data_IF_963490164617
#
_entry.id   IF_963490164617
#
_cell.length_a   1.000
_cell.length_b   1.000
_cell.length_c   1.000
_cell.angle_alpha   90.00
_cell.angle_beta   90.00
_cell.angle_gamma   90.00
#
_symmetry.space_group_name_H-M   'P 1'
#
loop_
_entity.id
_entity.type
_entity.pdbx_description
1 polymer ?
#
# COMPACT_ATOMS: atom_id res chain seq x y z
N UNK A 1 -3.56 15.46 -3.87
CA UNK A 1 -2.83 16.45 -3.50
C UNK A 1 -1.34 16.13 -2.98
N UNK A 2 -0.41 16.68 -2.48
CA UNK A 2 0.89 16.24 -2.05
C UNK A 2 1.27 16.49 -0.94
N UNK A 3 0.58 17.43 0.06
CA UNK A 3 1.04 17.70 1.05
C UNK A 3 0.08 16.67 2.06
N UNK A 4 1.26 16.02 2.72
CA UNK A 4 0.55 15.41 4.13
C UNK A 4 0.12 16.00 5.07
N UNK A 5 -1.01 15.52 6.00
CA UNK A 5 -1.73 14.50 5.90
C UNK A 5 -2.94 13.90 4.83
N UNK A 6 -3.15 15.44 4.75
CA UNK A 6 -4.84 15.64 4.08
C UNK A 6 -4.64 15.84 2.80
N UNK A 7 -3.76 16.60 1.81
CA UNK A 7 -3.60 16.82 1.04
C UNK A 7 -3.51 18.76 1.26
N UNK A 8 -3.53 19.05 2.06
CA UNK A 8 -3.50 20.61 2.54
C UNK A 8 -4.53 21.23 3.43
N UNK A 9 -6.01 20.97 3.20
CA UNK A 9 -6.68 21.54 4.31
C UNK A 9 -6.49 20.37 5.74
N UNK A 10 -6.90 21.64 6.63
CA UNK A 10 -6.73 20.71 7.90
C UNK A 10 -8.48 19.99 8.09
N UNK A 11 -8.07 19.30 8.22
CA UNK A 11 -9.73 18.45 9.27
C UNK A 11 -9.56 18.83 10.57
N UNK A 12 -11.02 19.18 10.63
CA UNK A 12 -12.46 19.74 12.23
C UNK A 12 -13.23 18.94 12.23
N UNK A 13 -12.99 18.01 13.40
CA UNK A 13 -13.98 17.17 13.69
C UNK A 13 -15.50 17.53 14.71
N UNK A 14 -14.88 18.71 14.80
CA UNK A 14 -15.70 20.06 15.47
C UNK A 14 -16.60 21.10 14.25
N UNK A 15 -16.56 20.69 13.36
CA UNK A 15 -17.39 22.08 12.54
C UNK A 15 -17.53 21.31 10.81
N UNK A 16 -16.43 20.17 10.58
CA UNK A 16 -16.33 19.42 9.25
C UNK A 16 -18.13 18.87 9.21
N UNK A 17 -18.53 18.34 8.31
CA UNK A 17 -19.30 17.86 7.67
C UNK A 17 -18.95 16.14 7.97
N UNK A 18 -19.16 15.37 9.15
CA UNK A 18 -18.94 14.10 9.67
C UNK A 18 -19.81 13.05 8.83
N UNK A 19 -18.65 12.12 7.70
CA UNK A 19 -19.49 10.97 7.45
C UNK A 19 -19.92 9.66 8.20
N UNK A 20 -20.45 9.19 8.18
CA UNK A 20 -20.72 8.00 8.85
C UNK A 20 -19.83 6.46 7.78
N UNK A 21 -18.87 5.76 9.13
CA UNK A 21 -18.12 4.88 8.55
C UNK A 21 -18.32 3.84 9.29
N UNK A 22 -19.08 2.88 8.69
CA UNK A 22 -19.54 1.45 9.10
C UNK A 22 -18.24 0.52 9.42
N UNK A 23 -17.99 0.29 10.70
CA UNK A 23 -16.35 -0.75 10.75
C UNK A 23 -16.50 -1.78 10.41
N UNK A 24 -17.63 -2.92 10.08
CA UNK A 24 -17.74 -3.75 9.90
C UNK A 24 -17.47 -3.93 8.01
N UNK A 25 -16.84 -2.64 7.46
CA UNK A 25 -16.63 -2.48 6.22
C UNK A 25 -17.29 -1.56 5.64
N UNK A 26 -17.37 -1.01 5.44
CA UNK A 26 -17.44 0.47 4.58
C UNK A 26 -16.88 0.68 2.77
N UNK A 27 -17.79 0.62 1.98
CA UNK A 27 -17.46 0.87 0.49
C UNK A 27 -16.66 2.10 0.55
N UNK A 28 -15.28 2.18 -0.01
CA UNK A 28 -14.52 3.46 -0.66
C UNK A 28 -14.34 3.39 -1.99
N UNK A 29 -15.49 4.56 -2.95
CA UNK A 29 -14.94 4.63 -4.10
C UNK A 29 -13.91 5.86 -4.48
N UNK A 30 -12.84 5.35 -5.37
CA UNK A 30 -11.43 6.77 -5.56
C UNK A 30 -11.86 6.49 -6.94
N UNK A 31 -10.96 7.91 -7.40
CA UNK A 31 -11.04 8.00 -9.12
C UNK A 31 -9.21 8.45 -9.17
N UNK A 32 -8.68 7.27 -10.21
CA UNK A 32 -7.62 7.12 -10.69
C UNK A 32 -7.34 8.10 -11.79
N UNK A 33 -6.44 9.37 -12.36
CA UNK A 33 -5.99 10.79 -13.02
C UNK A 33 -4.93 9.35 -13.89
N UNK A 34 -4.42 8.63 -13.11
CA UNK A 34 -2.87 7.93 -13.75
C UNK A 34 -3.20 6.91 -14.25
N UNK A 35 -2.55 6.46 -15.03
CA UNK A 35 -2.36 4.76 -15.50
C UNK A 35 -2.25 3.38 -14.67
N UNK A 36 -1.63 3.92 -13.69
CA UNK A 36 -1.56 2.95 -12.26
C UNK A 36 -1.20 3.71 -11.32
N UNK A 37 -1.58 3.01 -10.26
CA UNK A 37 -1.43 3.77 -8.55
C UNK A 37 -1.29 2.71 -7.64
N UNK A 38 -0.65 2.36 -6.19
CA UNK A 38 -0.92 1.92 -4.94
C UNK A 38 -1.94 2.56 -4.26
N UNK A 39 -2.73 2.27 -3.63
CA UNK A 39 -3.60 2.82 -2.78
C UNK A 39 -3.56 2.13 -1.21
N UNK A 40 -3.75 3.11 -0.21
CA UNK A 40 -3.29 3.03 1.14
C UNK A 40 -4.68 2.97 1.69
N UNK A 41 -5.72 2.45 2.63
CA UNK A 41 -6.67 3.12 2.70
C UNK A 41 -6.40 3.36 4.86
N UNK A 42 -6.40 4.31 5.58
CA UNK A 42 -6.01 4.46 6.85
C UNK A 42 -6.75 5.25 7.40
N UNK A 43 -6.85 5.15 8.99
CA UNK A 43 -7.52 5.98 9.49
C UNK A 43 -6.96 6.03 10.88
N UNK A 44 -7.41 7.40 11.97
CA UNK A 44 -7.26 7.45 13.44
C UNK A 44 -7.96 7.93 13.80
N UNK A 45 -8.14 8.10 15.17
CA UNK A 45 -8.97 8.90 16.28
C UNK A 45 -7.77 10.29 16.48
N UNK A 46 -6.87 10.26 16.39
CA UNK A 46 -6.35 11.65 16.09
C UNK A 46 -6.77 13.03 15.48
N UNK A 47 -7.36 13.75 16.33
CA UNK A 47 -8.25 15.03 15.62
C UNK A 47 -7.35 15.77 14.86
N UNK A 48 -6.19 15.74 15.22
CA UNK A 48 -5.18 16.36 14.04
C UNK A 48 -4.82 15.68 12.77
N UNK A 49 -5.21 14.40 12.73
CA UNK A 49 -4.98 13.89 11.64
C UNK A 49 -2.80 13.87 11.33
N UNK A 50 -2.26 13.73 12.60
CA UNK A 50 -0.88 13.79 12.33
C UNK A 50 -0.13 12.15 12.58
N UNK A 51 -1.18 11.82 13.51
CA UNK A 51 -0.23 10.40 14.05
C UNK A 51 -1.68 9.15 14.34
N UNK A 52 -1.21 8.00 15.10
CA UNK A 52 -1.70 6.99 15.49
C UNK A 52 -2.89 6.41 13.96
N UNK A 53 -2.24 6.57 13.22
CA UNK A 53 -2.77 5.98 11.47
C UNK A 53 -2.46 4.79 11.21
N UNK A 54 -3.79 3.85 11.93
CA UNK A 54 -4.12 1.93 11.55
C UNK A 54 -4.36 1.97 9.68
N UNK A 55 -3.74 0.97 9.59
CA UNK A 55 -4.02 0.56 8.30
C UNK A 55 -5.66 -0.54 8.15
N UNK A 56 -6.52 0.48 7.29
CA UNK A 56 -7.67 -0.30 7.71
C UNK A 56 -7.69 -1.24 6.31
N UNK A 57 -7.63 -1.53 5.33
CA UNK A 57 -7.08 -2.66 4.30
C UNK A 57 -5.87 -3.05 3.51
N UNK A 58 -5.51 -4.00 3.22
CA UNK A 58 -4.23 -4.28 2.59
C UNK A 58 -3.98 -3.13 1.37
N UNK A 59 -2.69 -3.33 0.66
CA UNK A 59 -2.77 -2.37 -0.24
C UNK A 59 -2.31 -2.84 -1.29
N UNK A 60 -3.35 -2.56 -2.54
CA UNK A 60 -3.39 -2.71 -3.70
C UNK A 60 -2.89 -1.62 -4.98
N UNK A 61 -2.69 -2.35 -6.09
CA UNK A 61 -2.48 -1.45 -7.18
C UNK A 61 -3.46 -2.01 -7.88
N UNK A 62 -4.14 -0.24 -8.46
CA UNK A 62 -5.25 -0.05 -9.57
C UNK A 62 -3.96 0.18 -10.72
N UNK A 63 -4.97 -0.25 -11.67
CA UNK A 63 -3.90 -0.29 -13.08
C UNK A 63 -5.16 -0.23 -13.81
N UNK A 64 -5.22 0.97 -14.47
CA UNK A 64 -6.77 1.68 -15.57
C UNK A 64 -6.70 2.86 -14.83
N UNK A 65 -6.83 3.99 -15.58
CA UNK A 65 -7.76 5.23 -15.30
C UNK A 65 -9.43 4.99 -14.87
N UNK A 66 -9.42 6.05 -13.79
CA UNK A 66 -10.74 6.05 -13.26
C UNK A 66 -10.79 5.26 -12.09
N UNK A 67 -12.50 5.02 -12.39
CA UNK A 67 -13.05 4.87 -10.72
C UNK A 67 -12.43 3.24 -10.46
N UNK A 68 -12.34 3.32 -9.28
CA UNK A 68 -11.88 1.62 -8.91
C UNK A 68 -13.16 2.22 -6.88
N UNK A 69 -14.07 1.02 -6.58
CA UNK A 69 -14.16 1.10 -5.55
C UNK A 69 -13.86 -0.46 -4.88
N UNK A 70 -13.40 0.04 -3.71
CA UNK A 70 -13.34 -0.94 -2.22
C UNK A 70 -14.49 -1.38 -2.28
N UNK A 71 -15.06 -2.90 -2.18
CA UNK A 71 -16.46 -2.57 -1.37
C UNK A 71 -16.62 -3.05 -0.12
N UNK A 72 -15.51 -2.72 0.47
CA UNK A 72 -15.87 -3.69 2.30
C UNK A 72 -14.03 -3.10 2.93
N UNK A 73 -14.26 -1.49 3.32
CA UNK A 73 -12.53 -1.36 4.23
C UNK A 73 -13.30 -1.18 5.84
N UNK A 74 -12.84 -2.12 6.10
CA UNK A 74 -13.21 -2.44 7.56
C UNK A 74 -12.45 -1.71 8.72
N UNK A 75 -12.70 -1.49 10.06
CA UNK A 75 -12.20 -0.30 10.84
C UNK A 75 -12.03 -1.46 12.49
N UNK A 76 -11.78 -1.20 13.38
CA UNK A 76 -11.65 -1.53 14.53
C UNK A 76 -12.79 -1.37 15.37
N UNK A 77 -14.01 -2.40 15.70
CA UNK A 77 -15.04 -2.31 16.23
C UNK A 77 -15.35 -1.84 18.01
N UNK A 78 -13.69 -1.26 18.26
CA UNK A 78 -13.60 -0.52 19.17
C UNK A 78 -13.51 0.81 18.95
N UNK A 79 -14.03 1.06 17.57
CA UNK A 79 -14.06 2.75 17.25
C UNK A 79 -15.38 3.14 17.33
N UNK A 80 -15.99 2.15 17.38
CA UNK A 80 -18.12 2.82 17.02
C UNK A 80 -17.98 3.35 18.38
N UNK A 81 -19.33 4.50 18.23
CA UNK A 81 -19.26 6.29 18.99
C UNK A 81 -18.24 6.64 18.56
N UNK A 82 -16.91 6.85 17.59
CA UNK A 82 -15.90 7.65 18.16
C UNK A 82 -15.99 8.30 16.69
N UNK A 83 -15.64 9.95 16.76
CA UNK A 83 -15.01 10.19 15.72
C UNK A 83 -13.76 10.32 15.24
N UNK A 84 -13.01 10.55 13.96
CA UNK A 84 -12.16 10.52 13.65
C UNK A 84 -11.82 10.93 12.24
N UNK A 85 -10.97 10.45 11.42
CA UNK A 85 -10.04 10.96 10.14
C UNK A 85 -10.00 9.71 9.56
N UNK A 86 -10.52 9.98 8.36
CA UNK A 86 -10.26 8.55 7.62
C UNK A 86 -9.25 9.18 6.42
N UNK A 87 -8.11 8.78 6.19
CA UNK A 87 -7.12 9.05 5.12
C UNK A 87 -6.72 7.91 3.88
N UNK A 88 -7.31 8.69 2.73
CA UNK A 88 -6.63 7.76 1.44
C UNK A 88 -5.21 8.03 1.52
N UNK A 89 -4.63 7.56 1.10
CA UNK A 89 -3.63 7.63 0.15
C UNK A 89 -3.06 7.20 -0.98
N UNK A 90 -2.68 7.53 -2.46
CA UNK A 90 -2.17 7.39 -3.30
C UNK A 90 -0.69 7.11 -3.59
N UNK A 91 0.16 6.03 -3.90
CA UNK A 91 1.55 6.43 -4.58
C UNK A 91 1.47 6.00 -5.93
N UNK A 92 1.72 7.13 -7.07
CA UNK A 92 1.52 7.26 -8.22
C UNK A 92 2.79 7.93 -9.16
N UNK A 93 3.02 7.79 -10.11
CA UNK A 93 3.90 8.66 -10.88
C UNK A 93 4.51 9.68 -10.56
N UNK A 94 3.37 10.67 -9.80
CA UNK A 94 3.83 12.08 -9.53
C UNK A 94 4.02 12.14 -7.97
N UNK A 95 4.48 11.18 -7.10
CA UNK A 95 4.74 10.50 -6.09
C UNK A 95 3.21 10.10 -4.74
N UNK A 96 3.46 10.82 -4.14
CA UNK A 96 2.35 10.30 -2.99
C UNK A 96 1.27 11.34 -2.72
N UNK A 97 0.18 10.73 -2.74
CA UNK A 97 -1.31 11.86 -2.92
C UNK A 97 -2.11 11.86 -1.69
N UNK A 98 -2.46 12.61 -1.27
CA UNK A 98 -3.25 12.47 0.15
C UNK A 98 -4.59 13.01 -0.03
N UNK A 99 -5.38 12.61 0.41
CA UNK A 99 -6.86 13.37 0.88
C UNK A 99 -7.87 12.42 1.95
N UNK A 100 -8.22 13.27 2.57
CA UNK A 100 -9.40 13.04 3.98
C UNK A 100 -10.50 13.55 4.25
N UNK A 101 -11.54 12.21 5.12
CA UNK A 101 -12.41 13.05 5.20
C UNK A 101 -12.99 12.53 6.38
N UNK A 102 -13.35 13.69 7.15
CA UNK A 102 -13.68 13.72 8.25
C UNK A 102 -15.00 12.79 8.64
N UNK A 103 -14.74 11.52 9.65
CA UNK A 103 -15.70 10.37 10.04
C UNK A 103 -17.01 10.08 11.32
N UNK A 104 -17.54 9.43 11.48
CA UNK A 104 -18.24 8.81 12.51
C UNK A 104 -18.26 7.51 12.47
N UNK A 105 -17.21 7.01 13.24
CA UNK A 105 -17.45 5.41 13.17
C UNK A 105 -19.06 4.88 13.73
N UNK A 106 -19.52 4.23 12.76
CA UNK A 106 -20.63 3.10 13.28
C UNK A 106 -20.68 1.66 13.11
N UNK A 107 -21.33 1.32 13.95
CA UNK A 107 -21.47 -0.32 13.88
C UNK A 107 -22.09 -0.84 12.76
N UNK A 108 -22.03 -2.20 11.99
CA UNK A 108 -22.64 -2.90 10.93
C UNK A 108 -21.25 -2.52 10.00
N UNK A 109 -22.21 -2.77 8.48
CA UNK A 109 -21.14 -2.48 7.39
C UNK A 109 -22.29 -1.63 6.58
N UNK A 110 -21.32 -0.86 5.48
CA UNK A 110 -22.10 -0.08 4.47
C UNK A 110 -22.44 -0.60 3.66
N UNK A 111 -23.69 -0.08 2.93
CA UNK A 111 -24.21 -0.54 1.95
C UNK A 111 -23.46 -0.12 0.51
N UNK A 112 -22.76 -0.78 -0.52
CA UNK A 112 -22.36 -0.65 -1.45
C UNK A 112 -23.41 -0.03 -2.88
N UNK A 113 -23.58 1.19 -3.19
CA UNK A 113 -24.10 1.85 -4.25
C UNK A 113 -23.62 2.20 -5.74
N UNK A 114 -24.45 2.05 -6.68
CA UNK A 114 -24.04 2.36 -8.10
C UNK A 114 -22.94 3.31 -8.24
N UNK A 115 -22.50 4.18 -7.62
CA UNK A 115 -21.87 5.15 -7.30
C UNK A 115 -20.40 4.45 -7.11
N UNK A 116 -20.17 3.67 -6.55
CA UNK A 116 -19.35 2.29 -5.61
C UNK A 116 -18.53 1.50 -7.00
N UNK A 117 -18.61 1.90 -8.12
CA UNK A 117 -18.47 0.71 -9.69
C UNK A 117 -16.84 1.15 -9.39
N UNK A 118 -16.82 -0.30 -10.51
CA UNK A 118 -15.14 0.27 -11.26
C UNK A 118 -15.13 0.54 -12.73
N UNK A 119 -14.11 1.13 -13.17
CA UNK A 119 -14.48 1.31 -14.30
C UNK A 119 -14.22 -0.08 -15.28
N UNK A 120 -14.23 0.23 -16.48
CA UNK A 120 -14.15 -0.67 -17.77
C UNK A 120 -13.35 -1.99 -17.87
N UNK A 121 -11.68 -0.33 -17.68
CA UNK A 121 -10.52 -1.11 -17.88
C UNK A 121 -9.83 -0.83 -16.23
N UNK A 122 -10.79 -0.65 -15.21
CA UNK A 122 -9.88 -0.74 -14.10
C UNK A 122 -9.72 -1.97 -13.43
N UNK A 123 -8.70 -2.85 -13.32
CA UNK A 123 -8.09 -3.76 -12.38
C UNK A 123 -7.55 -3.47 -11.43
N UNK A 124 -7.60 -4.06 -10.25
CA UNK A 124 -7.19 -4.10 -8.80
C UNK A 124 -6.11 -5.41 -8.67
N UNK A 125 -5.17 -5.19 -7.94
CA UNK A 125 -4.61 -6.53 -7.35
C UNK A 125 -3.40 -6.42 -5.98
N UNK A 126 -3.54 -6.89 -4.43
CA UNK A 126 -2.58 -6.84 -3.53
C UNK A 126 -1.38 -6.73 -4.09
N UNK A 127 -1.16 -5.59 -3.07
CA UNK A 127 0.79 -5.39 -3.66
C UNK A 127 1.12 -5.23 -2.45
N UNK A 128 3.20 -5.16 -2.46
CA UNK A 128 3.72 -4.17 -1.18
C UNK A 128 3.90 -3.49 -2.01
N UNK A 129 3.89 -2.60 -1.52
CA UNK A 129 4.12 -0.67 -1.04
C UNK A 129 5.13 -0.54 -0.09
N UNK A 130 6.28 0.19 -0.30
CA UNK A 130 7.22 0.85 0.91
C UNK A 130 7.21 2.06 1.27
N UNK A 131 6.41 2.64 0.37
CA UNK A 131 6.00 4.25 0.31
C UNK A 131 5.04 4.38 1.35
N UNK A 132 3.97 3.42 1.07
CA UNK A 132 2.56 3.58 1.55
C UNK A 132 3.16 2.41 3.07
N UNK A 133 3.92 1.45 3.34
CA UNK A 133 3.99 1.35 4.46
C UNK A 133 4.26 1.75 5.67
N UNK A 134 4.82 2.59 5.42
CA UNK A 134 6.24 3.48 5.99
C UNK A 134 4.41 4.78 6.86
N UNK A 135 3.78 4.75 5.74
CA UNK A 135 2.82 6.02 6.67
C UNK A 135 2.02 5.45 7.42
N UNK A 136 2.07 4.00 7.95
CA UNK A 136 1.27 3.71 9.23
C UNK A 136 2.25 2.52 10.18
N UNK A 137 3.93 2.11 9.69
CA UNK A 137 4.52 1.77 10.64
C UNK A 137 5.16 2.41 11.60
N UNK A 138 5.48 3.99 11.58
CA UNK A 138 6.22 4.69 12.34
C UNK A 138 5.79 4.91 13.86
N UNK A 139 3.91 4.76 13.86
CA UNK A 139 3.27 4.97 14.72
C UNK A 139 3.68 3.64 16.10
N UNK A 140 4.59 2.80 15.67
CA UNK A 140 4.42 1.83 16.86
C UNK A 140 5.73 2.08 17.70
N UNK A 141 6.31 3.20 17.66
CA UNK A 141 7.72 3.00 17.99
C UNK A 141 7.65 4.70 19.13
N UNK A 142 6.59 4.88 19.87
CA UNK A 142 7.23 6.03 21.19
C UNK A 142 7.92 5.12 22.28
N UNK A 143 9.05 4.99 22.01
CA UNK A 143 10.34 4.03 22.88
C UNK A 143 11.56 5.17 23.00
N UNK A 144 11.84 5.30 24.32
CA UNK A 144 13.01 6.23 24.68
C UNK A 144 14.52 5.98 23.57
N UNK A 145 14.46 7.04 22.72
CA UNK A 145 16.00 7.51 22.47
C UNK A 145 16.73 8.20 23.03
N UNK A 146 16.77 7.90 24.01
CA UNK A 146 17.93 9.05 25.15
C UNK A 146 19.54 8.52 24.53
N UNK A 147 20.36 9.38 23.52
CA UNK A 147 21.25 9.73 23.48
C UNK A 147 22.72 9.72 24.13
N UNK A 148 23.18 8.55 24.30
CA UNK A 148 24.15 8.76 25.14
C UNK A 148 25.70 8.19 24.43
N UNK A 149 26.72 9.38 24.31
CA UNK A 149 28.03 8.67 23.43
C UNK A 149 28.81 8.46 24.51
N UNK A 150 29.61 7.09 23.78
CA UNK A 150 30.90 6.65 24.49
C UNK A 150 31.78 5.81 23.76
N UNK A 151 33.31 5.96 23.85
CA UNK A 151 33.63 5.42 22.89
C UNK A 151 34.93 4.76 23.09
N UNK A 152 35.57 3.98 21.69
CA UNK A 152 36.42 3.46 22.02
C UNK A 152 36.37 1.68 23.21
N UNK A 153 37.27 0.89 23.43
CA UNK A 153 38.75 0.74 22.87
C UNK A 153 38.74 -0.47 21.88
N UNK A 154 39.82 -1.09 21.35
CA UNK A 154 40.55 -2.46 20.46
C UNK A 154 41.20 -3.25 21.56
N UNK A 155 40.90 -4.76 21.58
CA UNK A 155 42.26 -5.42 20.77
C UNK A 155 42.12 -6.72 21.36
N UNK A 156 42.46 -7.97 20.92
CA UNK A 156 43.45 -9.22 20.83
C UNK A 156 42.90 -10.55 21.72
N UNK A 157 42.72 -11.63 20.82
CA UNK A 157 42.75 -12.95 21.31
C UNK A 157 42.78 -14.17 20.71
N UNK A 158 44.11 -14.47 19.95
CA UNK A 158 44.55 -15.46 18.99
C UNK A 158 45.00 -16.51 19.70
N UNK A 159 45.50 -17.44 18.80
CA UNK A 159 44.80 -18.04 17.77
C UNK A 159 44.40 -19.37 17.61
N UNK A 160 44.58 -20.81 17.19
CA UNK A 160 45.32 -21.18 16.16
C UNK A 160 44.36 -22.21 15.65
N UNK A 161 44.93 -23.49 14.52
CA UNK A 161 45.90 -23.36 13.42
C UNK A 161 45.66 -24.07 12.56
N UNK A 162 46.75 -24.50 11.03
CA UNK A 162 46.72 -25.08 10.41
C UNK A 162 45.75 -25.95 9.45
N UNK A 163 45.95 -26.11 8.44
CA UNK A 163 46.93 -25.72 7.28
C UNK A 163 46.14 -26.72 6.07
N UNK A 164 46.68 -26.86 4.49
CA UNK A 164 47.50 -25.97 3.44
C UNK A 164 46.67 -25.52 2.47
N UNK A 165 46.92 -24.56 1.42
CA UNK A 165 47.06 -24.37 0.00
C UNK A 165 47.61 -25.39 -0.39
N UNK A 166 47.70 -25.38 -2.14
CA UNK A 166 47.68 -24.62 -3.31
C UNK A 166 46.83 -24.62 -4.20
N UNK A 167 47.03 -23.92 -4.96
CA UNK A 167 45.92 -23.37 -6.32
C UNK A 167 46.68 -23.95 -7.29
N UNK A 168 45.79 -24.06 -8.27
CA UNK A 168 46.17 -24.00 -10.34
C UNK A 168 44.70 -23.90 -10.76
N UNK A 169 45.25 -23.31 -11.72
CA UNK A 169 44.58 -22.77 -13.57
C UNK A 169 42.94 -23.17 -13.59
N UNK A 170 42.62 -22.51 -14.28
CA UNK A 170 41.32 -22.69 -14.92
C UNK A 170 41.32 -23.61 -16.26
N UNK A 171 40.26 -24.24 -16.82
CA UNK A 171 40.09 -24.72 -17.81
C UNK A 171 38.55 -24.56 -18.52
N UNK A 172 38.68 -24.51 -20.18
CA UNK A 172 37.69 -24.22 -20.62
C UNK A 172 37.21 -25.66 -22.02
N UNK A 173 35.72 -26.38 -21.81
CA UNK A 173 35.35 -26.62 -22.89
C UNK A 173 33.66 -26.62 -22.18
N UNK A 174 32.88 -26.80 -23.30
CA UNK A 174 33.00 -27.32 -24.36
C UNK A 174 31.81 -27.40 -24.69
N UNK A 175 31.26 -27.07 -26.47
CA UNK A 175 30.10 -27.21 -27.06
C UNK A 175 28.58 -27.16 -26.33
N UNK A 176 26.89 -26.81 -26.76
CA UNK A 176 27.17 -26.81 -28.35
C UNK A 176 25.36 -26.95 -28.02
N UNK A 177 24.82 -25.65 -28.93
CA UNK A 177 23.22 -25.97 -29.08
C UNK A 177 22.15 -25.96 -28.45
N UNK A 178 20.91 -25.80 -28.61
CA UNK A 178 19.94 -25.56 -29.76
C UNK A 178 19.19 -24.88 -30.00
N UNK A 179 18.79 -24.03 -31.00
CA UNK A 179 17.44 -23.14 -31.34
C UNK A 179 16.59 -24.40 -31.62
N UNK A 180 15.13 -23.87 -30.96
CA UNK A 180 13.61 -24.15 -30.89
C UNK A 180 13.16 -23.54 -31.07
N UNK A 181 12.65 -23.39 -32.40
CA UNK A 181 11.55 -22.39 -32.98
C UNK A 181 10.16 -23.23 -33.28
N UNK A 182 9.11 -23.11 -31.97
CA UNK A 182 7.89 -23.59 -32.70
C UNK A 182 6.97 -22.62 -33.09
N UNK A 183 6.73 -22.98 -34.18
CA UNK A 183 5.47 -22.08 -34.73
C UNK A 183 4.32 -23.21 -35.92
N UNK A 184 3.11 -23.26 -34.74
CA UNK A 184 2.16 -23.62 -35.34
C UNK A 184 0.48 -22.53 -34.72
N UNK A 185 0.22 -21.80 -34.94
CA UNK A 185 -0.57 -21.87 -36.16
C UNK A 185 -1.96 -22.06 -36.49
N UNK A 186 -3.29 -21.56 -36.66
CA UNK A 186 -4.43 -21.26 -37.44
C UNK A 186 -5.46 -22.52 -36.61
N UNK A 187 -6.43 -21.47 -36.32
CA UNK A 187 -7.79 -21.66 -37.04
C UNK A 187 -8.43 -20.58 -37.16
N UNK A 188 -9.10 -19.99 -37.98
CA UNK A 188 -10.26 -18.89 -37.98
C UNK A 188 -11.57 -19.79 -38.02
N UNK A 189 -12.31 -18.77 -37.05
CA UNK A 189 -13.64 -19.28 -36.77
C UNK A 189 -14.75 -18.35 -37.18
N UNK A 190 -15.24 -18.77 -38.65
CA UNK A 190 -15.82 -17.81 -38.97
C UNK A 190 -17.36 -18.25 -39.19
N UNK A 191 -18.32 -17.99 -37.99
CA UNK A 191 -20.00 -17.99 -38.34
C UNK A 191 -20.52 -17.14 -38.25
N UNK A 192 -21.30 -17.23 -39.52
CA UNK A 192 -22.57 -16.28 -39.78
C UNK A 192 -23.74 -16.87 -40.20
N UNK A 193 -24.54 -16.96 -39.67
CA UNK A 193 -25.74 -17.74 -39.79
C UNK A 193 -27.19 -16.68 -39.53
N UNK A 194 -28.13 -16.27 -40.12
CA UNK A 194 -29.36 -15.21 -39.69
C UNK A 194 -29.62 -15.99 -38.23
#
# INVERSE_FOLDING_TARGET
MPNSPCGGPTVDLGTDNLTDFHVGGEPISVFLGHVSASWLFRATLNSSAKSNWTKLYPIITQTGLGSYCQPAVTAPESWVGQQGVLGVVADAPDGLLYQCAAVNFVAGSGTQTDTCSNGSDVNAAFASDSSLSALVSTDSSATNGTSTDSSSSTSSGSSSSSGVAPALAPSFSGLAASMAVVTVAGLLGAGLVL
#
